data_IF_759030782532
#
_entry.id   IF_759030782532
#
_cell.length_a   1.000
_cell.length_b   1.000
_cell.length_c   1.000
_cell.angle_alpha   90.00
_cell.angle_beta   90.00
_cell.angle_gamma   90.00
#
_symmetry.space_group_name_H-M   'P 1'
#
loop_
_entity.id
_entity.type
_entity.pdbx_description
1 polymer ?
#
# COMPACT_ATOMS: atom_id res chain seq x y z
N UNK A 1 50.61 11.04 7.50
CA UNK A 1 50.22 11.89 8.12
C UNK A 1 50.16 11.32 9.63
N UNK A 2 50.00 11.81 10.57
CA UNK A 2 50.54 11.60 11.96
C UNK A 2 49.21 10.24 12.69
N UNK A 3 49.47 9.62 13.09
CA UNK A 3 48.59 8.25 13.35
C UNK A 3 47.14 8.65 14.60
N UNK A 4 47.55 10.12 14.78
CA UNK A 4 45.90 10.80 16.04
C UNK A 4 45.09 11.34 14.58
N UNK A 5 45.71 12.18 13.88
CA UNK A 5 44.94 12.63 12.54
C UNK A 5 43.91 11.62 11.93
N UNK A 6 44.77 10.31 11.46
CA UNK A 6 43.87 9.27 11.04
C UNK A 6 42.81 8.70 11.79
N UNK A 7 43.20 8.79 12.69
CA UNK A 7 41.82 8.02 14.03
C UNK A 7 40.89 8.96 13.93
N UNK A 8 40.69 10.95 14.17
CA UNK A 8 39.95 11.57 13.96
C UNK A 8 39.16 11.42 12.97
N UNK A 9 39.90 11.26 11.63
CA UNK A 9 39.13 10.66 10.61
C UNK A 9 38.34 9.72 9.96
N UNK A 10 38.74 9.12 10.60
CA UNK A 10 37.87 7.81 10.48
C UNK A 10 36.43 7.91 11.28
N UNK A 11 36.51 8.75 12.52
CA UNK A 11 35.86 8.43 13.51
C UNK A 11 34.50 9.55 13.06
N UNK A 12 35.51 10.95 12.62
CA UNK A 12 34.23 11.41 11.59
C UNK A 12 33.67 10.99 10.29
N UNK A 13 34.48 10.14 9.74
CA UNK A 13 33.21 9.24 8.76
C UNK A 13 32.16 8.44 8.94
N UNK A 14 32.76 8.10 10.32
CA UNK A 14 31.41 6.72 10.74
C UNK A 14 30.35 7.89 10.86
N UNK A 15 30.04 9.29 12.44
CA UNK A 15 29.30 9.61 12.28
C UNK A 15 28.52 10.35 11.31
N UNK A 16 29.57 10.71 10.24
CA UNK A 16 28.45 11.03 8.45
C UNK A 16 27.94 10.39 7.89
N UNK A 17 28.73 8.97 7.91
CA UNK A 17 27.64 7.85 7.63
C UNK A 17 26.85 7.37 8.16
N UNK A 18 26.66 7.31 9.43
CA UNK A 18 25.20 7.16 10.71
C UNK A 18 24.47 8.42 10.52
N UNK A 19 24.54 9.44 10.03
CA UNK A 19 22.94 10.64 10.09
C UNK A 19 22.67 10.25 8.66
N UNK A 20 23.16 10.03 6.95
CA UNK A 20 22.55 9.48 6.07
C UNK A 20 21.82 8.19 6.07
N UNK A 21 21.88 7.38 6.99
CA UNK A 21 21.34 6.42 7.21
C UNK A 21 20.15 7.10 8.51
N UNK A 22 19.95 7.94 8.57
CA UNK A 22 18.13 8.28 9.13
C UNK A 22 16.99 7.77 8.34
N UNK A 23 16.51 7.05 9.22
CA UNK A 23 15.28 6.14 8.44
C UNK A 23 14.46 7.25 8.35
N UNK A 24 14.04 7.49 6.60
CA UNK A 24 13.09 8.54 6.62
C UNK A 24 11.72 7.79 7.11
N UNK A 25 11.14 8.67 8.40
CA UNK A 25 10.07 7.91 8.65
C UNK A 25 9.15 8.26 7.76
N UNK A 26 8.99 7.00 7.19
CA UNK A 26 8.25 5.95 6.12
C UNK A 26 7.01 6.11 7.47
N UNK A 27 6.07 6.94 7.25
CA UNK A 27 4.65 7.06 8.18
C UNK A 27 4.05 5.67 7.51
N UNK A 28 3.75 5.08 8.97
CA UNK A 28 3.24 3.52 8.55
C UNK A 28 1.96 4.07 7.94
N UNK A 29 2.26 3.73 6.45
CA UNK A 29 0.51 4.09 5.76
C UNK A 29 -0.50 2.69 6.23
N UNK A 30 -1.25 2.79 6.46
CA UNK A 30 -1.69 1.85 7.46
C UNK A 30 -2.38 0.73 6.38
N UNK A 31 -2.27 -0.61 6.35
CA UNK A 31 -2.47 -1.06 5.04
C UNK A 31 -3.81 -2.10 5.56
N UNK A 32 -4.53 -1.97 4.50
CA UNK A 32 -6.01 -3.16 4.51
C UNK A 32 -5.59 -4.24 5.18
N UNK A 33 -6.04 -5.07 6.28
CA UNK A 33 -6.71 -6.60 6.59
C UNK A 33 -6.77 -6.75 4.93
N UNK A 34 -6.31 -7.76 3.99
CA UNK A 34 -6.79 -8.62 3.12
C UNK A 34 -7.73 -9.93 3.07
N UNK A 35 -7.72 -10.24 4.33
CA UNK A 35 -8.37 -11.68 4.43
C UNK A 35 -10.19 -11.88 3.84
N UNK A 36 -10.63 -10.80 3.41
CA UNK A 36 -12.11 -10.66 2.96
C UNK A 36 -11.46 -10.88 1.65
N UNK A 37 -10.99 -9.61 1.05
CA UNK A 37 -10.68 -9.66 -0.16
C UNK A 37 -9.79 -11.18 -1.04
N UNK A 38 -9.33 -11.91 -0.14
CA UNK A 38 -8.69 -12.97 -0.42
C UNK A 38 -9.47 -14.40 -0.14
N UNK A 39 -10.31 -14.07 0.91
CA UNK A 39 -11.02 -15.21 0.76
C UNK A 39 -12.26 -14.93 -0.36
N UNK A 40 -12.25 -13.81 -1.59
CA UNK A 40 -13.03 -13.95 -2.86
C UNK A 40 -12.13 -14.16 -3.87
N UNK A 41 -12.26 -15.53 -4.72
CA UNK A 41 -11.61 -15.97 -5.83
C UNK A 41 -11.70 -15.03 -7.07
N UNK A 42 -9.91 -14.68 -7.06
CA UNK A 42 -10.08 -13.83 -8.39
C UNK A 42 -10.43 -12.38 -8.01
N UNK A 43 -10.62 -11.97 -6.53
CA UNK A 43 -10.95 -10.52 -5.82
C UNK A 43 -9.62 -9.73 -6.07
N UNK A 44 -8.52 -10.36 -5.63
CA UNK A 44 -7.40 -9.46 -5.66
C UNK A 44 -6.66 -9.35 -6.95
N UNK A 45 -7.09 -10.18 -7.74
CA UNK A 45 -6.49 -9.83 -9.66
C UNK A 45 -7.12 -9.17 -10.07
N UNK A 46 -8.92 -8.63 -9.92
CA UNK A 46 -9.56 -7.82 -10.19
C UNK A 46 -9.68 -6.52 -9.59
N UNK A 47 -9.06 -6.30 -8.65
CA UNK A 47 -8.78 -4.70 -7.80
C UNK A 47 -7.29 -4.76 -8.27
N UNK A 48 -6.38 -5.41 -8.58
CA UNK A 48 -4.88 -5.13 -9.33
C UNK A 48 -4.92 -4.74 -10.36
N UNK A 49 -6.08 -5.24 -11.37
CA UNK A 49 -6.23 -4.70 -12.94
C UNK A 49 -7.20 -3.32 -12.96
N UNK A 50 -8.40 -3.47 -11.99
CA UNK A 50 -8.58 -1.72 -11.87
C UNK A 50 -7.75 -0.75 -11.46
N UNK A 51 -6.72 -1.24 -10.61
CA UNK A 51 -5.66 0.18 -10.04
C UNK A 51 -4.85 0.09 -11.25
N UNK A 52 -4.53 -1.10 -11.91
CA UNK A 52 -3.30 -0.67 -13.11
C UNK A 52 -3.72 -0.61 -14.20
N UNK A 53 -4.80 -1.21 -14.88
CA UNK A 53 -5.06 -0.95 -15.94
C UNK A 53 -6.11 0.07 -16.11
N UNK A 54 -7.29 0.57 -15.09
CA UNK A 54 -8.30 0.68 -15.16
C UNK A 54 -9.57 0.34 -15.71
N UNK A 55 -9.15 -1.57 -15.64
CA UNK A 55 -9.91 -2.36 -15.93
C UNK A 55 -11.11 -3.29 -14.65
N UNK A 56 -12.15 -2.43 -14.76
CA UNK A 56 -13.03 -3.15 -13.75
C UNK A 56 -13.89 -4.37 -13.82
N UNK A 57 -13.96 -4.49 -15.29
CA UNK A 57 -15.09 -5.49 -15.79
C UNK A 57 -14.60 -7.30 -15.12
N UNK A 58 -13.50 -7.30 -14.30
CA UNK A 58 -13.20 -8.99 -13.83
C UNK A 58 -13.62 -8.60 -11.99
N UNK A 59 -13.82 -7.56 -11.63
CA UNK A 59 -14.94 -7.00 -10.61
C UNK A 59 -16.28 -7.57 -10.26
N UNK A 60 -16.55 -8.10 -9.43
CA UNK A 60 -17.68 -8.81 -9.34
C UNK A 60 -18.52 -8.61 -7.99
N UNK A 61 -19.81 -8.57 -7.66
CA UNK A 61 -20.51 -8.27 -6.84
C UNK A 61 -19.99 -8.20 -5.43
N UNK A 62 -19.10 -10.07 -5.10
CA UNK A 62 -18.88 -10.60 -4.05
C UNK A 62 -17.89 -9.72 -3.51
N UNK A 63 -16.68 -9.89 -4.63
CA UNK A 63 -15.74 -8.99 -4.19
C UNK A 63 -15.94 -7.29 -3.56
N UNK A 64 -16.63 -6.88 -4.47
CA UNK A 64 -17.08 -5.63 -4.05
C UNK A 64 -17.78 -5.34 -2.81
N UNK A 65 -18.53 -6.51 -2.30
CA UNK A 65 -19.15 -6.45 -1.07
C UNK A 65 -17.78 -6.75 0.48
N UNK A 66 -16.68 -7.23 -0.34
CA UNK A 66 -15.66 -7.61 0.36
C UNK A 66 -14.74 -6.46 0.78
N UNK A 67 -14.81 -5.81 -0.07
CA UNK A 67 -13.74 -4.32 -0.63
C UNK A 67 -14.60 -3.47 0.48
N UNK A 68 -16.08 -3.25 0.63
CA UNK A 68 -16.37 -2.18 1.25
C UNK A 68 -16.79 -2.51 3.16
N UNK A 69 -16.29 -4.27 3.18
CA UNK A 69 -16.30 -3.91 4.88
C UNK A 69 -14.76 -3.53 4.89
N UNK A 70 -13.77 -3.16 4.53
CA UNK A 70 -13.06 -2.75 5.11
C UNK A 70 -12.72 -1.59 5.55
N UNK A 71 -11.49 -0.77 6.89
CA UNK A 71 -11.70 0.43 6.93
C UNK A 71 -11.57 1.43 6.05
N UNK A 72 -11.64 2.89 5.83
CA UNK A 72 -12.10 4.09 5.45
C UNK A 72 -10.14 4.41 5.42
N UNK A 73 -9.57 4.17 6.22
CA UNK A 73 -8.01 4.76 6.62
C UNK A 73 -7.13 3.88 6.39
N UNK A 74 -7.33 2.98 5.28
CA UNK A 74 -6.42 1.80 5.05
C UNK A 74 -6.11 2.12 3.19
N UNK A 75 -4.85 1.43 3.02
CA UNK A 75 -4.57 1.09 1.85
C UNK A 75 -4.33 -0.13 1.32
N UNK A 76 -4.89 -0.37 -0.24
CA UNK A 76 -4.56 -1.51 -0.56
C UNK A 76 -3.29 -1.81 -1.21
N UNK A 77 -2.14 -2.46 -1.01
CA UNK A 77 -1.15 -2.74 -1.29
C UNK A 77 -1.53 -3.81 -2.49
N UNK A 78 -1.11 -3.29 -4.02
CA UNK A 78 -1.25 -4.18 -4.96
C UNK A 78 -0.06 -4.02 -5.60
N UNK A 79 -0.02 -5.34 -6.55
CA UNK A 79 1.53 -5.20 -7.05
C UNK A 79 1.67 -5.44 -8.03
N UNK A 80 2.62 -4.58 -8.92
CA UNK A 80 3.69 -4.68 -8.26
C UNK A 80 4.39 -3.24 -7.04
N UNK A 81 3.98 -3.46 -5.99
CA UNK A 81 4.54 -2.55 -4.66
C UNK A 81 3.39 -1.11 -5.05
N UNK A 82 2.52 -1.02 -4.99
CA UNK A 82 1.85 0.18 -5.32
C UNK A 82 0.61 -0.06 -4.44
N UNK A 83 0.63 1.07 -3.03
CA UNK A 83 -0.64 1.26 -2.14
C UNK A 83 -1.29 2.15 -2.81
N UNK A 84 -2.55 1.53 -2.56
CA UNK A 84 -4.03 2.57 -3.56
C UNK A 84 -4.99 2.95 -1.94
N UNK A 85 -5.27 4.39 -2.18
CA UNK A 85 -6.64 4.41 -0.67
C UNK A 85 -7.46 3.40 -1.17
N UNK A 86 -7.99 2.89 -0.14
CA UNK A 86 -9.05 2.20 -0.28
C UNK A 86 -10.49 2.74 -0.81
N UNK A 87 -10.85 3.62 -0.93
CA UNK A 87 -11.73 4.79 -0.87
C UNK A 87 -12.00 4.85 -2.68
N UNK A 88 -11.01 4.68 -3.23
CA UNK A 88 -10.62 4.33 -4.72
C UNK A 88 -11.53 3.21 -4.98
N UNK A 89 -11.47 1.78 -4.58
CA UNK A 89 -12.11 0.84 -5.03
C UNK A 89 -13.44 0.88 -4.25
N UNK A 90 -13.32 1.33 -3.16
CA UNK A 90 -15.11 1.44 -2.74
C UNK A 90 -15.54 2.25 -3.69
N UNK A 91 -15.20 3.56 -3.87
CA UNK A 91 -16.17 4.40 -5.20
C UNK A 91 -16.38 3.85 -6.54
N UNK A 92 -15.38 3.15 -7.03
CA UNK A 92 -15.64 1.95 -8.60
C UNK A 92 -16.69 0.93 -8.01
N UNK A 93 -16.20 0.30 -6.58
CA UNK A 93 -17.46 -0.58 -6.74
C UNK A 93 -19.03 -0.21 -6.31
N UNK A 94 -18.93 0.95 -5.60
CA UNK A 94 -20.41 1.84 -5.81
C UNK A 94 -20.93 2.63 -6.94
N UNK A 95 -19.79 2.58 -8.05
CA UNK A 95 -20.51 2.57 -9.84
C UNK A 95 -21.07 1.68 -10.21
N UNK A 96 -20.50 0.29 -9.73
CA UNK A 96 -21.04 -0.50 -10.42
C UNK A 96 -21.79 -1.05 -10.24
N UNK A 97 -21.70 -1.66 -8.76
CA UNK A 97 -22.33 -2.22 -8.24
C UNK A 97 -23.07 -1.59 -7.20
N UNK A 98 -24.03 -0.45 -7.55
CA UNK A 98 -24.89 0.47 -6.17
C UNK A 98 -25.23 -0.74 -4.88
N UNK A 99 -25.22 0.26 -3.73
CA UNK A 99 -25.61 -0.49 -2.73
C UNK A 99 -27.05 -0.54 -2.71
N UNK A 100 -27.76 -1.80 -2.45
CA UNK A 100 -29.64 -1.80 -2.12
C UNK A 100 -29.52 -0.42 -1.43
N UNK A 101 -30.34 0.58 -2.46
CA UNK A 101 -31.28 1.82 -0.95
C UNK A 101 -32.64 0.89 -0.19
N UNK A 102 -32.04 0.56 1.18
CA UNK A 102 -33.59 0.44 1.74
C UNK A 102 -34.40 1.91 1.99
#
# INVERSE_FOLDING_TARGET
MKPQQTKVMFFLLALISTLMFQPSGAKDTPLCPTAAIDNQPGCFDALRLAAGDADFRWLNIDCCKAVRTLPDYCYLLVYPGRAFPINIFKSICNGKFPPLRH
#
